data_IF_895479360441
#
_entry.id   IF_895479360441
#
_cell.length_a   1.000
_cell.length_b   1.000
_cell.length_c   1.000
_cell.angle_alpha   90.00
_cell.angle_beta   90.00
_cell.angle_gamma   90.00
#
_symmetry.space_group_name_H-M   'P 1'
#
loop_
_entity.id
_entity.type
_entity.pdbx_description
1 polymer ?
#
# COMPACT_ATOMS: atom_id res chain seq x y z
N UNK A 1 12.97 -2.67 10.38
CA UNK A 1 12.78 -1.98 9.53
C UNK A 1 11.40 -1.73 8.78
N UNK A 2 11.42 -0.43 8.05
CA UNK A 2 10.04 0.52 8.01
C UNK A 2 10.11 0.74 6.62
N UNK A 3 8.88 0.74 5.80
CA UNK A 3 8.84 1.46 4.66
C UNK A 3 7.69 2.37 4.42
N UNK A 4 8.02 3.38 3.47
CA UNK A 4 6.82 4.43 3.43
C UNK A 4 7.14 4.66 1.54
N UNK A 5 6.09 4.57 0.94
CA UNK A 5 5.54 4.60 -0.26
C UNK A 5 4.40 5.54 -0.82
N UNK A 6 4.97 6.15 -2.10
CA UNK A 6 3.97 7.29 -2.78
C UNK A 6 4.01 6.60 -3.93
N UNK A 7 2.63 6.93 -4.45
CA UNK A 7 1.77 6.53 -5.87
C UNK A 7 2.50 5.11 -5.90
N UNK A 8 3.17 4.88 -6.98
CA UNK A 8 3.70 3.50 -7.33
C UNK A 8 4.45 2.88 -6.35
N UNK A 9 4.82 3.44 -5.51
CA UNK A 9 5.70 2.82 -4.37
C UNK A 9 4.25 3.23 -3.14
N UNK A 10 3.19 3.64 -2.85
CA UNK A 10 2.87 3.05 -2.70
C UNK A 10 1.84 1.90 -2.07
N UNK A 11 1.86 1.60 -3.65
CA UNK A 11 1.19 -0.42 -4.03
C UNK A 11 2.45 -1.00 -3.61
N UNK A 12 3.85 -0.91 -3.99
CA UNK A 12 4.92 -1.41 -3.66
C UNK A 12 4.89 -1.89 -2.10
N UNK A 13 4.95 -0.73 -0.96
CA UNK A 13 3.90 -0.69 0.64
C UNK A 13 3.55 -2.10 0.87
N UNK A 14 2.55 -1.64 0.31
CA UNK A 14 1.36 -2.90 0.60
C UNK A 14 1.87 -4.26 0.23
N UNK A 15 2.83 -4.36 -1.05
CA UNK A 15 3.04 -5.68 -1.30
C UNK A 15 4.43 -5.93 -0.47
N UNK A 16 5.15 -5.12 0.03
CA UNK A 16 6.58 -5.29 0.39
C UNK A 16 5.92 -5.58 2.48
N UNK A 17 4.59 -4.88 2.84
CA UNK A 17 4.29 -5.17 3.92
C UNK A 17 3.53 -6.93 3.85
N UNK A 18 2.88 -7.27 2.62
CA UNK A 18 2.69 -8.26 2.59
C UNK A 18 3.44 -9.62 2.31
N UNK A 19 4.45 -9.19 1.66
CA UNK A 19 5.74 -10.77 1.14
C UNK A 19 6.42 -10.72 1.94
N UNK A 20 7.53 -9.22 3.11
CA UNK A 20 8.42 -9.39 3.69
C UNK A 20 8.32 -9.07 5.10
N UNK A 21 9.32 -9.37 5.92
CA UNK A 21 9.37 -9.39 7.11
C UNK A 21 9.65 -7.70 8.20
N UNK A 22 8.55 -7.41 7.52
CA UNK A 22 9.12 -5.81 7.69
C UNK A 22 8.17 -5.30 9.29
N UNK A 23 8.44 -4.50 9.93
CA UNK A 23 7.75 -3.79 11.29
C UNK A 23 6.52 -2.96 10.92
N UNK A 24 6.35 -2.26 10.24
CA UNK A 24 5.79 -1.45 9.79
C UNK A 24 5.71 -0.98 8.26
N UNK A 25 4.45 -0.39 7.31
CA UNK A 25 4.65 0.30 6.11
C UNK A 25 3.82 1.26 6.53
N UNK A 26 3.35 2.28 5.47
CA UNK A 26 3.07 3.52 5.08
C UNK A 26 2.89 3.56 3.80
N UNK A 27 1.30 3.81 3.23
CA UNK A 27 0.91 4.06 2.04
C UNK A 27 0.70 5.06 1.46
N UNK A 28 1.07 5.75 0.61
CA UNK A 28 0.39 7.33 0.31
C UNK A 28 0.22 7.34 -1.20
N UNK A 29 -1.66 7.07 -1.12
CA UNK A 29 -2.31 7.05 -2.64
C UNK A 29 -1.71 5.95 -3.52
N UNK A 30 -1.92 4.55 -3.12
CA UNK A 30 -1.38 3.63 -3.65
C UNK A 30 -2.59 2.86 -4.41
N UNK A 31 -2.29 3.26 -6.14
CA UNK A 31 -3.04 2.77 -6.93
C UNK A 31 -3.12 1.25 -7.09
N UNK A 32 -4.15 1.00 -7.56
CA UNK A 32 -3.89 -0.41 -8.12
C UNK A 32 -4.01 -1.31 -7.19
N UNK A 33 -3.74 -0.95 -5.72
CA UNK A 33 -4.12 -2.22 -4.66
C UNK A 33 -5.22 -2.88 -4.71
N UNK A 34 -6.54 -2.03 -4.70
CA UNK A 34 -7.76 -2.77 -5.35
C UNK A 34 -7.87 -3.10 -6.46
N UNK A 35 -7.70 -3.13 -7.21
CA UNK A 35 -7.92 -3.62 -8.37
C UNK A 35 -6.91 -5.24 -8.70
N UNK A 36 -5.47 -5.19 -8.07
CA UNK A 36 -4.51 -6.35 -8.25
C UNK A 36 -4.11 -6.96 -7.09
N UNK A 37 -4.19 -5.96 -5.96
CA UNK A 37 -3.57 -7.14 -4.53
C UNK A 37 -4.62 -6.89 -3.24
N UNK A 38 -5.82 -7.07 -3.28
CA UNK A 38 -6.77 -7.57 -2.48
C UNK A 38 -6.57 -8.89 -1.70
N UNK A 39 -6.02 -9.93 -2.22
CA UNK A 39 -6.26 -11.12 -2.24
C UNK A 39 -4.89 -11.16 -0.70
N UNK A 40 -3.74 -10.18 -1.06
CA UNK A 40 -2.67 -9.93 -0.55
C UNK A 40 -2.91 -9.30 1.20
N UNK A 41 -3.04 -9.77 2.05
CA UNK A 41 -3.32 -9.91 3.28
C UNK A 41 -1.23 -9.23 4.01
N UNK A 42 -1.76 -7.52 4.29
CA UNK A 42 -0.46 -7.09 4.98
C UNK A 42 -0.04 -8.38 6.44
N UNK A 43 1.10 -8.33 5.91
CA UNK A 43 1.52 -9.36 6.99
C UNK A 43 2.13 -8.16 8.68
N UNK A 44 2.34 -7.31 8.21
CA UNK A 44 2.75 -5.69 9.55
C UNK A 44 1.75 -4.77 9.47
N UNK A 45 1.70 -4.15 10.51
CA UNK A 45 0.64 -3.15 10.53
C UNK A 45 1.50 -2.24 9.33
N UNK A 46 0.52 -1.45 8.64
CA UNK A 46 0.00 -0.66 7.30
C UNK A 46 -0.84 0.82 7.82
N UNK A 47 -0.64 1.30 7.31
CA UNK A 47 -1.62 2.80 7.47
C UNK A 47 -1.46 3.33 6.08
N UNK A 48 -2.98 3.41 5.59
CA UNK A 48 -2.81 3.73 4.78
C UNK A 48 -3.61 5.36 4.23
N UNK A 49 -2.99 6.39 3.75
CA UNK A 49 -3.41 7.63 3.13
C UNK A 49 -3.71 7.52 1.19
N UNK A 50 -5.20 7.92 1.85
CA UNK A 50 -6.02 8.13 0.53
C UNK A 50 -6.77 9.45 0.73
N UNK A 51 -6.32 9.85 -0.62
CA UNK A 51 -6.78 11.05 -1.40
C UNK A 51 -8.57 10.81 -1.91
N UNK A 52 -9.14 11.78 -1.08
CA UNK A 52 -10.87 11.81 -1.53
C UNK A 52 -10.95 11.62 -2.97
N UNK A 53 -10.40 12.93 -3.55
CA UNK A 53 -10.76 13.16 -4.97
C UNK A 53 -9.83 12.15 -5.82
N UNK A 54 -8.91 11.08 -5.47
CA UNK A 54 -7.95 10.44 -6.25
C UNK A 54 -8.64 9.63 -7.22
N UNK A 55 -9.15 9.82 -8.32
CA UNK A 55 -9.74 8.44 -9.40
C UNK A 55 -8.65 7.93 -9.54
N UNK A 56 -7.10 7.63 -9.31
CA UNK A 56 -6.33 6.89 -9.91
C UNK A 56 -5.83 5.56 -9.09
N UNK A 57 -6.77 5.89 -7.84
CA UNK A 57 -6.99 4.88 -6.61
C UNK A 57 -8.29 4.24 -6.63
N UNK A 58 -9.23 4.41 -7.44
CA UNK A 58 -10.79 3.67 -7.54
C UNK A 58 -10.85 3.10 -9.35
N UNK A 59 -9.71 3.37 -9.86
CA UNK A 59 -9.93 3.13 -11.25
C UNK A 59 -10.22 1.22 -11.50
#
# INVERSE_FOLDING_TARGET
MAIVGYCFGGMLAHIAASELKMNCAVSYYGGLIAENHLDQSPSCPIMYHFGEQDRAQFR
#
